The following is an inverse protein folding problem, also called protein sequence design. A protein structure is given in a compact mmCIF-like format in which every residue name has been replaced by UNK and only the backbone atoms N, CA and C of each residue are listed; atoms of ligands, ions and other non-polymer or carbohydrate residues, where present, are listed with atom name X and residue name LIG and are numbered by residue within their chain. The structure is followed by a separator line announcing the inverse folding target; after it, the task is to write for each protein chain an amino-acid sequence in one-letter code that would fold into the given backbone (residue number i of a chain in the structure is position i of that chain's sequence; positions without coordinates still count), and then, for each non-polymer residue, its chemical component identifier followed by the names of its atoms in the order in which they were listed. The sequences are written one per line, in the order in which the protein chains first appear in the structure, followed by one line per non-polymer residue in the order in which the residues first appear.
data_IF_582637489386
#
_entry.id   IF_582637489386
#
_cell.length_a   1.000
_cell.length_b   1.000
_cell.length_c   1.000
_cell.angle_alpha   90.00
_cell.angle_beta   90.00
_cell.angle_gamma   90.00
#
_symmetry.space_group_name_H-M   'P 1'
#
loop_
_entity.id
_entity.type
_entity.pdbx_description
1 polymer ?
#
# COMPACT_ATOMS: atom_id res chain seq x y z
N UNK A 1 49.03 -8.35 -0.50
CA UNK A 1 48.07 -8.32 -1.02
C UNK A 1 46.87 -7.50 -0.35
N UNK A 2 46.46 -6.18 -0.84
CA UNK A 2 45.58 -5.71 0.07
C UNK A 2 44.09 -6.28 -0.73
N UNK A 3 43.34 -7.36 0.01
CA UNK A 3 42.22 -7.91 -0.30
C UNK A 3 41.07 -6.53 -0.38
N UNK A 4 40.84 -6.16 -1.51
CA UNK A 4 39.84 -5.43 -1.85
C UNK A 4 38.46 -5.47 -1.44
N UNK A 5 37.60 -4.82 -0.58
CA UNK A 5 36.40 -5.62 -0.39
C UNK A 5 35.71 -5.20 -1.53
N UNK A 6 34.70 -6.12 -1.41
CA UNK A 6 33.53 -6.44 -2.41
C UNK A 6 32.30 -5.38 -2.27
N UNK A 7 31.84 -4.69 -3.92
CA UNK A 7 31.27 -3.58 -3.58
C UNK A 7 30.01 -4.86 -3.09
N UNK A 8 28.66 -3.89 -2.38
CA UNK A 8 27.46 -4.72 -2.25
C UNK A 8 26.71 -5.45 -3.41
N UNK A 9 26.74 -4.82 -4.34
CA UNK A 9 26.51 -5.40 -5.62
C UNK A 9 27.54 -6.59 -5.62
N UNK A 10 28.47 -6.87 -5.61
CA UNK A 10 29.21 -7.93 -5.84
C UNK A 10 29.23 -8.98 -5.00
N UNK A 11 29.11 -8.36 -3.86
CA UNK A 11 28.07 -9.07 -2.56
C UNK A 11 27.33 -9.99 -3.06
N UNK A 12 26.22 -9.54 -3.60
CA UNK A 12 25.08 -9.89 -3.43
C UNK A 12 25.09 -10.89 -4.64
N UNK A 13 25.94 -10.76 -6.10
CA UNK A 13 26.12 -11.78 -7.12
C UNK A 13 27.08 -12.67 -6.19
N UNK A 14 27.46 -12.89 -5.57
CA UNK A 14 28.52 -13.73 -4.87
C UNK A 14 27.35 -14.92 -4.33
N UNK A 15 26.44 -14.43 -3.37
CA UNK A 15 25.27 -14.60 -2.57
C UNK A 15 24.22 -15.68 -3.27
N UNK A 16 23.64 -14.93 -4.26
CA UNK A 16 23.23 -15.39 -5.44
C UNK A 16 23.68 -16.48 -6.65
N UNK A 17 25.14 -16.60 -7.04
CA UNK A 17 25.31 -17.56 -7.29
C UNK A 17 25.97 -18.69 -6.52
N UNK A 18 25.75 -18.48 -5.44
CA UNK A 18 26.07 -19.62 -4.20
C UNK A 18 24.56 -20.45 -3.84
N UNK A 19 23.98 -19.56 -3.50
CA UNK A 19 22.61 -20.19 -2.94
C UNK A 19 21.59 -21.04 -4.20
N UNK A 20 20.85 -21.86 -3.57
CA UNK A 20 20.23 -23.06 -4.38
C UNK A 20 18.56 -22.24 -3.99
N UNK A 21 18.07 -22.51 -2.72
CA UNK A 21 16.84 -21.93 -2.22
C UNK A 21 16.89 -20.30 -2.01
N UNK A 22 15.99 -20.07 -2.44
CA UNK A 22 15.96 -18.52 -2.58
C UNK A 22 14.59 -17.92 -2.15
N UNK A 23 14.50 -17.46 -1.47
CA UNK A 23 13.27 -16.71 -0.78
C UNK A 23 12.95 -15.13 -1.62
N UNK A 24 12.11 -14.67 -2.00
CA UNK A 24 12.23 -13.35 -2.26
C UNK A 24 10.41 -12.79 -1.69
N UNK A 25 11.08 -11.43 -0.94
CA UNK A 25 9.58 -10.74 -0.09
C UNK A 25 9.94 -9.32 -0.41
N UNK A 26 8.86 -8.76 -1.45
CA UNK A 26 8.50 -7.70 -1.73
C UNK A 26 8.25 -7.05 -0.91
N UNK A 27 8.27 -5.73 -0.39
CA UNK A 27 7.38 -4.20 0.53
C UNK A 27 5.96 -4.69 0.31
N UNK A 28 5.06 -3.39 0.54
CA UNK A 28 3.69 -3.30 0.30
C UNK A 28 3.33 -3.24 -1.24
N UNK A 29 2.57 -4.32 -1.20
CA UNK A 29 2.20 -4.40 -3.07
C UNK A 29 2.10 -3.38 -3.81
N UNK A 30 2.47 -2.68 -4.97
CA UNK A 30 3.02 -1.91 -5.78
C UNK A 30 2.98 -2.10 -7.05
N UNK A 31 3.10 -1.24 -8.00
CA UNK A 31 4.14 -1.99 -9.33
C UNK A 31 5.30 -2.06 -9.32
N UNK A 32 6.39 -1.33 -8.15
CA UNK A 32 7.30 -1.25 -8.53
C UNK A 32 8.08 -2.84 -7.54
N UNK A 33 7.58 -2.82 -6.21
CA UNK A 33 7.32 -4.03 -5.88
C UNK A 33 7.13 -5.48 -6.44
N UNK A 34 6.03 -5.23 -6.69
CA UNK A 34 5.41 -6.58 -7.61
C UNK A 34 5.99 -7.19 -9.21
N UNK A 35 6.23 -5.86 -9.58
CA UNK A 35 7.08 -5.64 -11.22
C UNK A 35 8.75 -6.18 -10.41
N UNK A 36 9.16 -5.48 -9.54
CA UNK A 36 10.52 -6.13 -8.94
C UNK A 36 10.86 -8.00 -8.98
N UNK A 37 9.93 -8.06 -7.87
CA UNK A 37 9.55 -9.41 -7.74
C UNK A 37 9.30 -10.19 -8.74
N UNK A 38 8.56 -10.67 -9.90
CA UNK A 38 7.95 -11.10 -10.80
C UNK A 38 9.51 -10.77 -11.76
N UNK A 39 10.03 -10.23 -11.90
CA UNK A 39 11.40 -9.95 -13.06
C UNK A 39 12.35 -11.00 -12.37
N UNK A 40 12.77 -10.86 -11.00
CA UNK A 40 14.06 -11.62 -9.98
C UNK A 40 13.46 -12.95 -10.12
N UNK A 41 12.19 -13.28 -9.80
CA UNK A 41 11.54 -14.64 -9.83
C UNK A 41 12.33 -15.58 -11.31
N UNK A 42 11.47 -14.53 -12.30
CA UNK A 42 11.72 -15.42 -13.60
C UNK A 42 13.07 -15.45 -14.01
N UNK A 43 14.18 -14.30 -13.80
CA UNK A 43 15.45 -14.74 -13.56
C UNK A 43 16.04 -15.58 -13.14
N UNK A 44 16.02 -15.87 -12.05
CA UNK A 44 15.88 -16.79 -10.51
C UNK A 44 16.09 -18.17 -11.69
N UNK A 45 15.10 -18.42 -11.67
CA UNK A 45 14.29 -19.84 -11.79
C UNK A 45 15.07 -19.95 -13.65
N UNK A 46 15.24 -19.27 -14.59
CA UNK A 46 16.42 -19.73 -15.69
C UNK A 46 17.73 -19.63 -15.23
N UNK A 47 17.87 -19.31 -14.34
CA UNK A 47 19.77 -19.56 -13.15
C UNK A 47 19.34 -21.33 -12.84
N UNK A 48 18.12 -21.83 -12.92
CA UNK A 48 17.96 -23.28 -12.32
C UNK A 48 17.53 -23.07 -10.46
N UNK A 49 17.88 -21.94 -10.09
CA UNK A 49 17.37 -21.46 -8.72
C UNK A 49 16.04 -21.99 -8.21
N UNK A 50 15.95 -22.76 -6.80
CA UNK A 50 14.82 -22.70 -6.35
C UNK A 50 14.19 -21.86 -5.83
N UNK A 51 13.01 -21.03 -6.25
CA UNK A 51 12.63 -19.73 -5.79
C UNK A 51 11.13 -19.97 -5.29
N UNK A 52 11.11 -19.64 -4.30
CA UNK A 52 9.73 -19.04 -3.54
C UNK A 52 9.18 -17.55 -3.38
N UNK A 53 8.62 -17.28 -4.07
CA UNK A 53 8.04 -15.37 -4.08
C UNK A 53 7.17 -15.76 -3.09
N UNK A 54 6.97 -14.60 -1.88
CA UNK A 54 5.80 -14.50 -0.99
C UNK A 54 4.91 -13.46 -1.28
N UNK A 55 3.80 -13.14 -1.25
CA UNK A 55 3.02 -11.63 -1.20
C UNK A 55 1.96 -12.25 -0.08
N UNK A 56 2.01 -11.30 0.73
CA UNK A 56 0.47 -11.96 1.81
C UNK A 56 -0.52 -10.77 1.60
N UNK A 57 0.10 -9.28 1.30
CA UNK A 57 -0.98 -8.30 1.17
C UNK A 57 -1.62 -8.59 0.07
N UNK A 58 -3.06 -8.34 0.34
CA UNK A 58 -4.04 -8.21 -1.34
C UNK A 58 -3.26 -7.84 -2.48
N UNK A 59 -2.72 -8.70 -3.71
CA UNK A 59 -3.21 -8.27 -4.86
C UNK A 59 -4.07 -7.41 -5.93
N UNK A 60 -3.77 -6.25 -6.18
CA UNK A 60 -4.83 -5.32 -6.94
C UNK A 60 -4.94 -6.18 -8.73
N UNK A 61 -5.95 -6.29 -8.76
CA UNK A 61 -6.35 -6.75 -10.61
C UNK A 61 -5.37 -6.35 -11.54
N UNK A 62 -5.32 -4.89 -11.33
CA UNK A 62 -3.86 -4.47 -12.22
C UNK A 62 -2.92 -5.08 -12.56
N UNK A 63 -2.58 -5.87 -12.01
CA UNK A 63 -1.72 -6.68 -11.83
C UNK A 63 -1.71 -7.84 -12.75
N UNK A 64 -3.00 -8.34 -12.88
CA UNK A 64 -3.14 -10.08 -13.69
C UNK A 64 -2.39 -9.62 -14.91
N UNK A 65 -1.83 -8.71 -15.34
CA UNK A 65 -1.15 -9.04 -16.87
C UNK A 65 0.33 -9.38 -16.64
N UNK A 66 0.80 -9.19 -15.63
CA UNK A 66 2.19 -9.41 -15.07
C UNK A 66 2.45 -10.83 -15.57
N UNK A 67 3.74 -10.93 -16.03
CA UNK A 67 3.94 -12.67 -16.11
C UNK A 67 3.93 -13.42 -14.90
N UNK A 68 3.59 -15.04 -14.76
CA UNK A 68 3.25 -15.78 -13.71
C UNK A 68 3.18 -14.86 -12.52
N UNK A 69 2.84 -13.69 -12.57
CA UNK A 69 1.85 -13.47 -11.33
C UNK A 69 1.03 -14.33 -10.26
N UNK A 70 0.46 -14.97 -10.89
CA UNK A 70 -0.38 -16.11 -10.38
C UNK A 70 0.63 -16.92 -9.39
N UNK A 71 1.77 -17.00 -9.77
CA UNK A 71 2.27 -18.05 -8.85
C UNK A 71 3.18 -17.35 -8.00
N UNK A 72 3.02 -15.90 -7.55
CA UNK A 72 3.41 -15.78 -6.01
C UNK A 72 2.36 -16.83 -5.16
N UNK A 73 3.51 -16.54 -4.44
CA UNK A 73 2.76 -17.24 -3.30
C UNK A 73 2.02 -16.50 -2.43
N UNK A 74 0.62 -17.08 -1.73
CA UNK A 74 -0.05 -16.07 -0.78
C UNK A 74 -0.08 -16.53 0.07
N UNK A 75 0.30 -17.55 0.79
CA UNK A 75 0.53 -18.26 2.01
C UNK A 75 2.09 -18.63 1.98
N UNK A 76 2.61 -18.50 3.61
CA UNK A 76 4.21 -19.03 3.37
C UNK A 76 3.91 -20.28 4.11
N UNK A 77 4.69 -21.50 3.23
CA UNK A 77 4.88 -22.60 3.77
C UNK A 77 6.10 -23.26 4.22
N UNK A 78 6.83 -22.72 5.46
CA UNK A 78 8.30 -23.42 5.50
C UNK A 78 8.01 -24.15 6.66
N UNK A 79 8.13 -25.23 6.45
CA UNK A 79 8.23 -26.65 6.80
C UNK A 79 10.20 -26.43 8.07
N UNK A 80 10.36 -25.91 8.91
CA UNK A 80 11.63 -26.19 9.65
C UNK A 80 11.63 -27.94 9.90
N UNK A 81 13.15 -28.11 9.87
CA UNK A 81 13.24 -29.33 9.99
C UNK A 81 13.34 -29.62 11.72
N UNK A 82 12.18 -30.59 12.22
CA UNK A 82 11.96 -31.12 13.56
C UNK A 82 13.39 -32.19 13.79
N UNK A 83 14.55 -31.50 14.73
CA UNK A 83 15.69 -32.03 14.92
C UNK A 83 15.84 -32.87 16.44
N UNK A 84 15.66 -33.94 16.65
CA UNK A 84 16.03 -35.13 18.00
C UNK A 84 17.60 -35.04 18.26
N UNK A 85 18.16 -34.53 18.79
CA UNK A 85 19.62 -34.74 19.51
C UNK A 85 19.38 -35.29 20.31
N UNK A 86 20.61 -36.67 20.43
CA UNK A 86 20.78 -37.41 21.31
C UNK A 86 22.15 -37.08 22.13
N UNK A 87 22.33 -36.78 23.05
CA UNK A 87 23.39 -36.64 24.08
C UNK A 87 24.35 -38.27 24.09
N UNK A 88 25.79 -38.27 23.68
CA UNK A 88 26.54 -39.56 24.07
C UNK A 88 27.50 -39.52 24.16
N UNK A 89 27.42 -38.67 25.62
CA UNK A 89 28.82 -39.23 26.77
C UNK A 89 28.52 -39.73 27.36
N UNK A 90 27.37 -40.61 27.75
CA UNK A 90 27.34 -41.44 28.78
C UNK A 90 27.05 -42.90 28.21
N UNK A 91 26.45 -43.05 27.12
CA UNK A 91 26.18 -43.99 25.94
C UNK A 91 26.54 -43.79 24.23
N UNK A 92 26.67 -44.83 23.78
CA UNK A 92 27.10 -44.50 21.98
C UNK A 92 25.99 -45.17 21.42
N UNK A 93 25.30 -44.24 20.44
CA UNK A 93 24.61 -44.79 19.46
C UNK A 93 24.90 -45.80 18.22
N UNK A 94 24.87 -46.85 18.23
CA UNK A 94 25.14 -47.91 16.90
C UNK A 94 24.48 -48.21 15.85
N UNK A 95 22.88 -48.62 16.16
CA UNK A 95 21.76 -48.69 15.37
C UNK A 95 20.98 -47.38 15.58
N UNK A 96 20.55 -46.93 14.41
CA UNK A 96 19.20 -45.95 13.87
C UNK A 96 18.48 -46.72 13.33
N UNK A 97 16.73 -46.89 13.82
CA UNK A 97 16.16 -46.92 12.69
C UNK A 97 14.65 -46.16 12.87
N UNK A 98 13.84 -46.20 12.08
CA UNK A 98 12.20 -45.69 12.11
C UNK A 98 11.21 -46.39 11.72
N UNK A 99 9.93 -45.96 12.25
CA UNK A 99 8.93 -47.10 11.55
C UNK A 99 7.68 -46.32 12.19
N UNK A 100 6.44 -45.88 11.32
CA UNK A 100 5.26 -45.60 11.58
C UNK A 100 4.53 -46.93 12.19
N UNK A 101 4.30 -45.97 13.00
CA UNK A 101 2.96 -47.44 14.10
C UNK A 101 1.61 -46.05 14.34
N UNK A 102 0.65 -46.16 13.20
CA UNK A 102 -0.49 -45.68 13.09
C UNK A 102 -0.11 -43.81 13.10
N UNK A 103 -0.11 -43.13 13.60
CA UNK A 103 -0.31 -42.03 13.42
C UNK A 103 1.50 -41.71 14.47
N UNK A 104 2.16 -42.51 14.82
CA UNK A 104 3.20 -42.05 15.22
C UNK A 104 4.43 -42.52 14.48
N UNK A 105 5.50 -41.61 14.61
CA UNK A 105 7.20 -41.75 14.05
C UNK A 105 7.86 -42.18 15.21
N UNK A 106 7.89 -43.21 15.41
CA UNK A 106 9.07 -43.88 16.78
C UNK A 106 10.50 -44.35 15.82
N UNK A 107 11.35 -43.81 16.68
CA UNK A 107 12.89 -43.59 16.20
C UNK A 107 12.94 -44.20 17.55
N UNK A 108 14.13 -45.49 16.88
CA UNK A 108 14.53 -46.52 18.05
C UNK A 108 16.14 -46.22 17.75
N UNK A 109 16.85 -45.65 18.64
CA UNK A 109 18.12 -45.87 18.70
C UNK A 109 19.03 -46.96 19.75
N UNK A 110 19.66 -47.98 19.21
CA UNK A 110 20.31 -49.11 20.16
C UNK A 110 21.47 -48.50 20.71
N UNK A 111 22.01 -48.72 21.64
CA UNK A 111 23.48 -48.30 21.87
C UNK A 111 24.46 -49.46 21.69
N UNK A 112 25.51 -49.29 21.18
CA UNK A 112 26.70 -49.73 21.20
C UNK A 112 27.08 -50.03 23.00
N UNK A 113 26.86 -49.57 23.91
CA UNK A 113 27.50 -49.59 25.20
C UNK A 113 26.82 -48.66 26.43
N UNK A 114 26.43 -48.63 27.19
CA UNK A 114 25.70 -47.76 28.07
C UNK A 114 24.19 -47.76 27.81
N UNK A 115 23.26 -46.62 28.08
CA UNK A 115 21.55 -46.78 27.85
C UNK A 115 21.48 -45.29 27.83
N UNK A 116 20.35 -44.86 26.91
CA UNK A 116 19.79 -43.76 26.54
C UNK A 116 18.74 -42.99 27.75
N UNK A 117 18.69 -42.25 28.22
CA UNK A 117 17.77 -42.02 29.52
C UNK A 117 16.83 -40.56 28.67
N UNK A 118 15.22 -40.26 28.87
CA UNK A 118 14.71 -39.28 28.78
C UNK A 118 15.76 -37.97 28.50
N UNK A 119 16.62 -37.62 29.67
CA UNK A 119 17.24 -36.30 29.63
C UNK A 119 18.11 -35.94 29.10
N UNK A 120 18.69 -37.39 27.87
CA UNK A 120 19.89 -37.29 27.35
C UNK A 120 19.29 -36.82 25.81
N UNK A 121 17.92 -36.83 25.44
CA UNK A 121 17.32 -36.79 24.46
C UNK A 121 16.69 -34.88 24.13
N UNK A 122 17.28 -33.80 23.44
CA UNK A 122 16.42 -32.92 22.96
C UNK A 122 15.95 -32.25 22.05
N UNK A 123 15.39 -31.74 22.07
CA UNK A 123 14.39 -31.36 20.68
C UNK A 123 14.50 -29.66 20.51
N UNK A 124 15.03 -29.45 19.20
CA UNK A 124 15.29 -27.70 18.63
C UNK A 124 14.58 -28.37 16.96
N UNK A 125 14.13 -27.03 16.72
CA UNK A 125 14.37 -26.63 15.21
C UNK A 125 15.14 -26.31 14.49
N UNK A 126 15.16 -27.03 13.04
CA UNK A 126 16.44 -27.40 12.25
C UNK A 126 16.26 -25.71 11.64
N UNK A 127 17.28 -25.34 10.47
CA UNK A 127 17.24 -24.09 9.82
C UNK A 127 15.99 -24.00 9.06
N UNK A 128 15.75 -22.90 8.94
CA UNK A 128 14.89 -22.54 7.52
C UNK A 128 15.85 -23.44 6.41
N UNK A 129 14.39 -23.36 5.12
CA UNK A 129 14.88 -24.33 3.91
C UNK A 129 15.26 -22.92 2.59
N UNK A 130 15.84 -22.02 2.90
CA UNK A 130 16.75 -20.95 2.14
C UNK A 130 17.96 -20.32 2.42
N UNK A 131 18.94 -20.50 1.33
CA UNK A 131 20.26 -20.04 1.58
C UNK A 131 19.93 -18.32 1.59
N UNK A 132 19.25 -17.74 1.34
CA UNK A 132 19.22 -16.54 1.50
C UNK A 132 17.67 -16.06 1.35
N UNK A 133 17.20 -14.88 1.71
CA UNK A 133 16.31 -14.41 1.50
C UNK A 133 16.93 -12.72 0.83
N UNK A 134 15.71 -12.32 -0.30
CA UNK A 134 16.14 -11.30 -0.58
C UNK A 134 14.52 -10.06 -0.78
N UNK A 135 14.86 -9.13 -0.35
CA UNK A 135 14.03 -8.20 0.15
C UNK A 135 13.85 -7.01 -0.74
N UNK A 136 12.75 -6.78 -1.17
CA UNK A 136 12.66 -5.67 -2.38
C UNK A 136 11.68 -4.62 -2.29
N UNK A 137 12.23 -3.77 -2.06
CA UNK A 137 11.32 -2.78 -2.10
C UNK A 137 10.90 -2.25 -1.00
N UNK A 138 11.32 -2.28 0.36
CA UNK A 138 10.86 -2.46 1.67
C UNK A 138 12.40 -1.61 2.14
N UNK A 139 11.95 -0.40 2.85
CA UNK A 139 12.75 0.60 3.72
C UNK A 139 13.20 -0.35 5.24
N UNK A 140 12.41 -0.49 5.66
CA UNK A 140 12.81 -1.64 6.87
C UNK A 140 11.97 -2.85 7.02
N UNK A 141 12.02 -3.30 8.17
CA UNK A 141 11.22 -4.72 8.09
C UNK A 141 9.47 -4.64 8.48
N UNK A 142 9.29 -3.25 8.67
CA UNK A 142 7.60 -3.47 9.15
C UNK A 142 6.82 -3.21 7.78
N UNK A 143 7.51 -3.18 6.64
CA UNK A 143 7.15 -2.65 5.35
C UNK A 143 7.18 -4.06 4.86
N UNK A 144 7.80 -5.33 5.47
CA UNK A 144 7.02 -6.41 4.96
C UNK A 144 5.88 -7.22 5.21
N UNK A 145 5.60 -6.25 5.99
CA UNK A 145 4.49 -6.91 6.54
C UNK A 145 3.89 -8.09 7.48
N UNK A 146 2.89 -8.94 7.09
CA UNK A 146 2.57 -10.51 8.18
C UNK A 146 3.95 -11.26 7.67
N UNK A 147 4.64 -11.29 6.37
CA UNK A 147 6.38 -11.66 6.50
C UNK A 147 6.74 -12.04 7.27
N UNK A 148 7.13 -10.54 7.74
CA UNK A 148 7.74 -10.42 8.85
C UNK A 148 7.49 -10.45 10.18
N UNK A 149 6.51 -10.03 10.39
CA UNK A 149 5.46 -10.02 11.58
C UNK A 149 5.51 -11.45 12.39
N UNK A 150 4.94 -12.30 11.41
CA UNK A 150 5.02 -14.01 11.96
C UNK A 150 5.77 -14.65 11.81
N UNK A 151 7.73 -14.22 11.44
CA UNK A 151 8.55 -15.00 10.84
C UNK A 151 9.81 -13.92 11.29
N UNK A 152 9.93 -13.60 12.44
CA UNK A 152 10.93 -12.91 12.50
C UNK A 152 12.67 -13.69 12.89
N UNK A 153 12.14 -14.63 13.31
CA UNK A 153 13.32 -15.87 12.91
C UNK A 153 13.89 -16.08 11.90
N UNK A 154 13.18 -15.88 11.10
CA UNK A 154 13.41 -16.05 9.51
C UNK A 154 14.77 -15.07 8.89
N UNK A 155 14.05 -13.63 9.42
CA UNK A 155 15.53 -12.89 9.01
C UNK A 155 16.83 -12.46 9.66
N UNK A 156 16.24 -13.27 10.93
CA UNK A 156 17.78 -13.32 11.95
C UNK A 156 18.31 -14.03 11.47
N UNK A 157 18.10 -15.39 10.80
CA UNK A 157 18.80 -16.95 10.63
C UNK A 157 18.91 -16.86 9.39
N UNK A 158 18.68 -16.35 8.07
CA UNK A 158 18.81 -16.44 7.07
C UNK A 158 19.76 -15.51 6.51
N UNK A 159 20.50 -15.37 5.63
CA UNK A 159 21.03 -13.72 5.03
C UNK A 159 20.03 -13.21 4.02
N UNK A 160 20.09 -11.57 4.47
CA UNK A 160 19.06 -11.00 3.79
C UNK A 160 19.44 -10.17 2.44
N UNK A 161 19.42 -10.32 1.69
CA UNK A 161 19.77 -8.81 0.34
C UNK A 161 19.01 -7.87 0.58
N UNK A 162 18.74 -6.53 0.51
CA UNK A 162 17.92 -5.69 0.66
C UNK A 162 18.11 -4.91 -0.61
N UNK A 163 17.14 -5.10 -1.23
CA UNK A 163 17.36 -4.05 -2.76
C UNK A 163 16.26 -2.99 -2.41
N UNK A 164 16.79 -1.57 -2.57
CA UNK A 164 15.43 -0.92 -2.50
C UNK A 164 15.75 0.48 -3.05
N UNK A 165 14.92 1.66 -2.73
CA UNK A 165 15.57 3.14 -3.81
C UNK A 165 15.10 3.91 -2.60
N UNK A 166 14.50 3.63 -0.99
CA UNK A 166 14.04 4.41 -0.65
C UNK A 166 14.99 5.41 0.33
N UNK A 167 15.21 6.93 0.43
CA UNK A 167 16.01 7.77 1.28
C UNK A 167 15.73 7.18 2.78
N UNK A 168 14.53 6.51 3.38
CA UNK A 168 14.62 6.40 4.71
C UNK A 168 15.22 4.68 4.70
N UNK A 169 15.67 4.32 4.19
CA UNK A 169 16.21 2.69 3.95
C UNK A 169 16.87 2.32 5.35
N UNK A 170 17.04 1.51 6.29
CA UNK A 170 17.33 1.12 7.46
C UNK A 170 18.47 0.30 7.46
N UNK A 171 18.82 -0.25 6.22
CA UNK A 171 20.03 -0.73 5.67
C UNK A 171 19.99 -2.17 6.35
N UNK A 172 19.25 -2.72 6.68
CA UNK A 172 18.51 -3.84 7.56
C UNK A 172 19.09 -5.20 7.02
N UNK A 173 19.56 -5.50 5.50
CA UNK A 173 20.09 -6.22 5.29
C UNK A 173 21.52 -6.70 5.55
N UNK A 174 22.08 -8.25 5.16
CA UNK A 174 23.36 -8.89 5.34
C UNK A 174 24.37 -7.76 4.21
N UNK A 175 23.31 -7.83 2.84
CA UNK A 175 24.19 -6.91 1.92
C UNK A 175 22.45 -6.07 1.57
N UNK A 176 23.36 -4.82 1.48
CA UNK A 176 22.00 -3.99 1.19
C UNK A 176 22.29 -2.80 -0.05
N UNK A 177 21.88 -3.32 -1.75
CA UNK A 177 21.76 -3.34 -2.68
C UNK A 177 20.85 -1.58 -2.29
N UNK A 178 21.28 -0.43 -1.95
CA UNK A 178 20.21 0.67 -2.13
C UNK A 178 20.87 1.41 -2.84
N UNK A 179 20.15 2.53 -3.88
CA UNK A 179 20.33 3.14 -4.57
C UNK A 179 19.52 4.15 -4.77
N UNK A 180 19.90 5.50 -3.93
CA UNK A 180 18.50 6.99 -4.13
C UNK A 180 18.21 7.50 -5.12
N UNK A 181 19.26 7.29 -6.30
CA UNK A 181 19.58 8.02 -7.31
C UNK A 181 18.57 6.95 -8.77
N UNK A 182 18.24 6.24 -8.01
CA UNK A 182 17.24 4.93 -9.32
C UNK A 182 15.85 5.85 -8.81
N UNK A 183 15.12 5.69 -10.06
CA UNK A 183 13.49 5.80 -10.00
C UNK A 183 13.20 5.06 -9.11
N UNK A 184 12.96 3.44 -9.11
CA UNK A 184 12.65 2.32 -8.57
C UNK A 184 13.53 0.88 -8.78
N UNK A 185 13.23 0.41 -7.29
CA UNK A 185 13.87 -0.95 -7.13
C UNK A 185 14.04 -1.62 -8.93
N UNK A 186 13.26 -1.74 -9.47
CA UNK A 186 13.00 -2.38 -10.49
C UNK A 186 14.14 -2.11 -11.45
N UNK A 187 14.96 -0.60 -11.62
CA UNK A 187 15.95 0.06 -12.36
C UNK A 187 17.01 -0.62 -11.73
N UNK A 188 17.07 -0.73 -10.44
CA UNK A 188 18.46 -1.43 -9.70
C UNK A 188 18.93 -2.76 -10.10
N UNK A 189 17.39 -3.30 -10.14
CA UNK A 189 17.52 -5.35 -10.55
C UNK A 189 17.70 -4.96 -11.97
N UNK A 190 18.05 -3.83 -13.37
CA UNK A 190 18.16 -4.23 -14.12
C UNK A 190 19.89 -4.42 -14.07
N UNK A 191 21.01 -3.31 -13.71
CA UNK A 191 22.15 -3.31 -13.03
C UNK A 191 22.37 -4.77 -12.97
N UNK A 192 22.20 -5.49 -11.34
CA UNK A 192 22.02 -6.80 -10.66
C UNK A 192 21.87 -7.77 -11.92
N UNK A 193 20.87 -7.76 -12.23
CA UNK A 193 20.69 -8.59 -13.52
C UNK A 193 21.10 -8.98 -14.75
N UNK A 194 22.09 -7.53 -15.21
CA UNK A 194 22.88 -7.52 -16.17
C UNK A 194 24.25 -8.22 -16.19
N UNK A 195 24.55 -8.22 -14.47
CA UNK A 195 25.84 -8.65 -14.22
C UNK A 195 25.49 -10.42 -13.97
N UNK A 196 23.93 -10.72 -13.36
CA UNK A 196 24.10 -12.04 -13.84
C UNK A 196 24.54 -12.53 -15.40
N UNK A 197 23.83 -12.02 -16.32
CA UNK A 197 23.87 -12.31 -17.53
C UNK A 197 23.04 -11.49 -18.00
N UNK A 198 23.20 -10.60 -19.49
CA UNK A 198 22.42 -9.92 -19.85
C UNK A 198 21.73 -10.26 -20.82
N UNK A 199 21.49 -11.80 -21.66
CA UNK A 199 20.39 -12.32 -21.82
C UNK A 199 19.57 -12.81 -20.66
N UNK A 200 19.25 -12.71 -19.96
CA UNK A 200 18.61 -13.06 -18.70
C UNK A 200 17.18 -12.09 -19.14
N UNK A 201 17.03 -11.09 -19.73
CA UNK A 201 16.38 -10.13 -19.81
C UNK A 201 15.40 -10.54 -21.70
N UNK A 202 14.77 -11.03 -21.40
CA UNK A 202 13.60 -11.18 -22.32
C UNK A 202 12.21 -10.89 -22.37
N UNK A 203 11.43 -10.84 -22.66
CA UNK A 203 9.77 -9.56 -22.98
C UNK A 203 9.66 -10.14 -21.85
N UNK A 204 9.11 -11.03 -21.10
CA UNK A 204 8.71 -11.01 -19.82
C UNK A 204 9.56 -10.64 -18.49
N UNK A 205 10.56 -10.78 -18.71
CA UNK A 205 11.45 -10.24 -17.21
C UNK A 205 11.65 -8.28 -17.75
N UNK A 206 11.57 -8.12 -19.13
CA UNK A 206 11.38 -6.76 -19.61
C UNK A 206 10.20 -6.24 -19.16
N UNK A 207 8.89 -6.48 -19.25
CA UNK A 207 7.83 -6.13 -18.90
C UNK A 207 7.67 -6.28 -17.18
N UNK A 208 7.77 -6.86 -17.18
CA UNK A 208 8.26 -6.78 -15.40
C UNK A 208 9.24 -5.76 -14.35
N UNK A 209 9.80 -6.15 -15.16
CA UNK A 209 11.38 -4.41 -15.21
C UNK A 209 10.28 -3.14 -15.51
N UNK A 210 10.25 -3.26 -16.75
CA UNK A 210 9.67 -2.13 -16.99
C UNK A 210 8.26 -1.38 -16.13
N UNK A 211 7.58 -2.40 -15.88
CA UNK A 211 6.29 -1.91 -15.02
C UNK A 211 7.10 -1.38 -13.19
N UNK A 212 7.60 -1.67 -13.24
CA UNK A 212 7.86 -1.02 -11.74
C UNK A 212 8.50 0.68 -12.03
N UNK A 213 9.49 0.61 -13.41
CA UNK A 213 9.71 1.92 -13.30
C UNK A 213 8.48 3.01 -14.00
N UNK A 214 7.79 2.08 -14.46
CA UNK A 214 6.24 2.96 -15.43
C UNK A 214 5.76 3.18 -13.78
N UNK A 215 5.09 2.79 -13.11
CA UNK A 215 4.16 2.98 -11.71
C UNK A 215 5.48 3.71 -11.02
N UNK A 216 6.33 3.80 -10.68
CA UNK A 216 7.61 5.02 -9.58
C UNK A 216 7.33 5.84 -10.46
N UNK A 217 7.46 6.16 -11.91
CA UNK A 217 8.03 7.90 -12.60
C UNK A 217 6.62 7.93 -12.51
N UNK A 218 4.93 7.38 -12.58
CA UNK A 218 3.83 8.21 -12.76
C UNK A 218 3.74 8.07 -14.44
N UNK A 219 4.49 7.08 -14.93
CA UNK A 219 4.64 6.93 -16.74
C UNK A 219 5.53 8.07 -17.13
N UNK A 220 6.87 8.45 -16.52
CA UNK A 220 7.70 9.64 -16.58
C UNK A 220 7.18 10.92 -16.70
N UNK A 221 5.81 11.08 -15.94
CA UNK A 221 5.44 12.03 -15.31
C UNK A 221 5.84 13.36 -14.16
N UNK A 222 6.77 11.91 -13.10
CA UNK A 222 6.40 12.25 -11.94
C UNK A 222 8.28 13.14 -11.75
N UNK A 223 8.82 14.00 -10.84
CA UNK A 223 9.65 14.56 -10.61
C UNK A 223 10.91 14.02 -10.58
N UNK A 224 10.67 12.72 -9.95
CA UNK A 224 12.18 11.47 -9.89
C UNK A 224 12.37 11.24 -11.31
N UNK A 225 12.32 11.30 -12.72
CA UNK A 225 11.92 10.63 -13.39
C UNK A 225 13.78 11.25 -13.73
N UNK A 226 14.68 10.27 -14.18
CA UNK A 226 15.78 10.66 -14.80
C UNK A 226 16.36 10.33 -16.43
N UNK A 227 17.20 10.64 -16.83
CA UNK A 227 18.09 10.14 -18.57
C UNK A 227 18.20 9.23 -17.92
N UNK A 228 18.71 8.35 -17.03
CA UNK A 228 18.88 6.97 -16.73
C UNK A 228 17.83 6.20 -17.08
N UNK A 229 17.00 6.42 -16.39
CA UNK A 229 15.25 5.85 -16.16
C UNK A 229 14.62 5.99 -17.18
N UNK A 230 15.19 7.08 -18.25
CA UNK A 230 14.29 6.30 -19.91
C UNK A 230 14.84 5.89 -20.44
N UNK A 231 16.82 5.80 -20.72
CA UNK A 231 17.29 4.80 -21.13
C UNK A 231 17.29 3.53 -20.93
N UNK A 232 17.33 3.19 -19.79
CA UNK A 232 16.54 1.88 -19.06
C UNK A 232 15.07 1.40 -19.74
N UNK A 233 14.41 2.29 -19.77
CA UNK A 233 12.86 1.97 -20.49
C UNK A 233 12.70 1.31 -21.51
N UNK A 234 13.45 2.36 -22.43
CA UNK A 234 14.15 2.36 -23.85
C UNK A 234 14.65 0.60 -24.12
N UNK A 235 15.83 0.58 -23.16
CA UNK A 235 16.59 -0.82 -23.29
C UNK A 235 15.12 -1.78 -23.15
N UNK A 236 14.53 -1.45 -22.10
CA UNK A 236 13.05 -2.79 -21.73
C UNK A 236 12.53 -2.83 -22.33
N UNK A 237 11.60 -1.86 -23.35
CA UNK A 237 11.24 -1.58 -24.70
C UNK A 237 11.91 -2.82 -25.82
N UNK A 238 13.48 -2.17 -26.09
CA UNK A 238 14.15 -3.40 -27.10
C UNK A 238 14.19 -4.54 -26.99
N UNK A 239 13.94 -5.09 -25.51
CA UNK A 239 14.17 -6.25 -25.15
C UNK A 239 12.35 -7.19 -25.48
N UNK A 240 11.64 -6.05 -25.54
CA UNK A 240 10.19 -6.69 -26.37
C UNK A 240 9.47 -6.25 -25.17
N UNK A 241 9.23 -5.36 -24.02
CA UNK A 241 8.54 -5.24 -23.26
C UNK A 241 7.01 -4.27 -23.46
N UNK A 242 6.08 -5.26 -22.93
CA UNK A 242 4.85 -5.09 -23.45
C UNK A 242 4.77 -3.99 -22.77
N UNK A 243 5.01 -2.76 -23.14
CA UNK A 243 4.40 -1.38 -22.65
C UNK A 243 2.91 -0.91 -22.70
N UNK A 244 2.63 -0.98 -23.86
CA UNK A 244 1.04 -0.96 -24.32
C UNK A 244 0.13 -1.41 -23.61
N UNK A 245 0.41 -2.81 -22.78
CA UNK A 245 -0.41 -3.78 -21.95
C UNK A 245 0.07 -2.95 -20.35
N UNK A 246 1.24 -2.35 -20.07
CA UNK A 246 1.58 -1.79 -18.98
C UNK A 246 0.62 -0.37 -18.52
N UNK A 247 0.39 0.18 -19.68
CA UNK A 247 -0.02 1.28 -19.56
C UNK A 247 -1.68 1.43 -19.24
N UNK A 248 -1.99 0.39 -20.44
CA UNK A 248 -3.38 -0.17 -20.27
C UNK A 248 -3.93 -0.65 -18.78
N UNK A 249 -3.13 -1.58 -17.83
CA UNK A 249 -3.72 -1.82 -16.95
C UNK A 249 -3.42 -1.41 -15.55
N UNK A 250 -2.12 -0.39 -15.94
CA UNK A 250 -1.98 0.41 -14.08
C UNK A 250 -2.65 1.83 -14.33
N UNK A 251 -3.28 2.50 -15.70
CA UNK A 251 -3.43 3.81 -15.81
C UNK A 251 -4.88 3.97 -16.55
N UNK A 252 -4.98 3.13 -17.71
CA UNK A 252 -6.37 3.29 -18.26
C UNK A 252 -7.68 2.64 -17.84
N UNK A 253 -7.18 1.38 -17.09
CA UNK A 253 -8.24 0.82 -16.67
C UNK A 253 -8.99 1.10 -15.36
N UNK A 254 -10.19 1.17 -15.48
CA UNK A 254 -11.02 1.35 -14.43
C UNK A 254 -12.34 0.37 -14.30
N UNK A 255 -12.73 0.14 -13.16
CA UNK A 255 -14.28 -0.65 -13.45
C UNK A 255 -15.38 0.08 -14.09
N UNK A 256 -16.29 0.14 -14.46
CA UNK A 256 -17.28 0.86 -14.74
C UNK A 256 -18.23 1.28 -13.37
N UNK A 257 -18.17 0.52 -12.19
CA UNK A 257 -18.72 1.00 -11.06
C UNK A 257 -17.46 2.24 -10.56
N UNK A 258 -16.51 2.23 -10.91
CA UNK A 258 -15.49 2.92 -10.30
C UNK A 258 -15.85 4.23 -11.14
N UNK A 259 -16.07 4.33 -12.27
CA UNK A 259 -16.45 5.12 -13.15
C UNK A 259 -17.51 6.39 -12.72
N UNK A 260 -18.43 5.16 -12.20
CA UNK A 260 -19.99 5.86 -12.26
C UNK A 260 -19.74 6.27 -10.51
N UNK A 261 -19.45 5.95 -9.92
CA UNK A 261 -19.02 6.80 -8.42
C UNK A 261 -18.19 7.71 -8.95
N UNK A 262 -16.96 8.21 -9.71
CA UNK A 262 -16.32 9.39 -9.87
C UNK A 262 -17.25 10.03 -10.49
N UNK A 263 -18.26 10.09 -11.35
CA UNK A 263 -19.41 10.84 -12.15
C UNK A 263 -20.00 11.26 -11.06
N UNK A 264 -20.65 10.71 -10.05
CA UNK A 264 -21.61 10.95 -8.95
C UNK A 264 -20.73 11.86 -8.27
N UNK A 265 -19.62 12.15 -7.65
CA UNK A 265 -18.65 12.73 -6.64
C UNK A 265 -18.31 13.81 -7.40
N UNK A 266 -17.71 13.59 -8.86
CA UNK A 266 -17.35 14.88 -9.94
C UNK A 266 -18.86 15.88 -9.97
N UNK A 267 -20.00 15.49 -10.12
CA UNK A 267 -20.39 16.61 -10.14
C UNK A 267 -21.14 17.28 -8.77
N UNK A 268 -20.53 16.35 -7.74
CA UNK A 268 -21.25 17.23 -6.57
C UNK A 268 -19.76 17.78 -5.77
N UNK A 269 -18.34 17.65 -6.52
CA UNK A 269 -17.19 18.95 -5.84
C UNK A 269 -17.63 20.28 -6.05
N UNK A 270 -16.75 20.80 -4.72
CA UNK A 270 -16.54 22.38 -4.43
C UNK A 270 -15.70 22.78 -4.24
N UNK A 271 -15.15 23.79 -4.57
CA UNK A 271 -13.92 24.65 -4.51
C UNK A 271 -14.20 25.71 -3.79
N UNK A 272 -13.33 26.37 -2.80
CA UNK A 272 -13.14 27.82 -2.23
C UNK A 272 -11.71 28.06 -2.72
N UNK A 273 -11.98 29.32 -2.94
CA UNK A 273 -10.51 29.94 -3.86
C UNK A 273 -9.47 30.83 -2.51
N UNK A 274 -10.57 31.07 -1.71
CA UNK A 274 -9.48 31.43 -0.41
C UNK A 274 -8.68 30.27 0.31
N UNK A 275 -9.64 29.59 0.75
CA UNK A 275 -8.82 28.44 1.92
C UNK A 275 -8.34 27.87 0.57
N UNK A 276 -8.24 27.73 -0.77
CA UNK A 276 -7.52 26.55 -1.63
C UNK A 276 -8.12 25.50 -1.52
N UNK A 277 -9.29 25.29 -1.25
CA UNK A 277 -9.51 23.59 -0.60
C UNK A 277 -11.00 23.36 -1.99
N UNK A 278 -10.30 21.81 -1.92
CA UNK A 278 -11.71 20.99 -3.16
C UNK A 278 -12.07 19.93 -1.94
N UNK A 279 -13.49 19.78 -2.09
CA UNK A 279 -13.80 18.49 -1.87
C UNK A 279 -15.19 18.06 -2.42
N UNK A 280 -15.68 16.72 -2.09
CA UNK A 280 -16.55 16.36 -2.56
C UNK A 280 -16.65 14.55 -1.50
N UNK A 281 -18.18 15.19 -1.99
CA UNK A 281 -18.53 13.78 -0.43
C UNK A 281 -19.51 12.48 -1.47
N UNK A 282 -19.37 11.39 -0.82
CA UNK A 282 -20.17 10.23 -1.65
C UNK A 282 -20.89 9.48 -0.39
N UNK A 283 -22.48 9.35 -0.52
CA UNK A 283 -23.18 8.96 0.57
C UNK A 283 -23.17 7.48 0.40
N UNK A 284 -23.84 6.47 1.31
CA UNK A 284 -24.37 4.82 1.22
C UNK A 284 -24.84 4.81 -0.53
N UNK A 285 -25.87 5.49 -0.18
CA UNK A 285 -26.49 5.67 -1.90
C UNK A 285 -25.56 5.40 -2.78
N UNK A 286 -25.19 5.97 -3.24
CA UNK A 286 -24.06 5.99 -4.28
C UNK A 286 -23.41 4.86 -4.40
N UNK A 287 -22.46 4.45 -3.71
CA UNK A 287 -22.58 3.05 -3.50
C UNK A 287 -23.07 1.48 -4.04
N UNK A 288 -24.23 1.98 -3.54
CA UNK A 288 -25.64 0.78 -3.92
C UNK A 288 -26.23 1.17 -5.27
N UNK A 289 -26.13 2.53 -5.21
CA UNK A 289 -26.51 2.70 -7.11
C UNK A 289 -25.47 2.62 -8.11
N UNK A 290 -23.99 2.33 -8.16
CA UNK A 290 -23.06 2.02 -8.56
C UNK A 290 -22.35 1.08 -8.59
N UNK A 291 -22.80 0.03 -7.59
CA UNK A 291 -22.22 -1.32 -7.19
C UNK A 291 -20.71 -0.76 -6.84
N UNK A 292 -20.17 0.22 -6.43
CA UNK A 292 -18.94 0.40 -6.45
C UNK A 292 -18.69 -0.56 -4.86
N UNK A 293 -17.22 -0.24 -4.32
CA UNK A 293 -16.74 -0.63 -2.79
C UNK A 293 -15.98 0.55 -2.70
N UNK A 294 -15.65 1.04 -1.61
CA UNK A 294 -15.02 1.44 -0.50
C UNK A 294 -13.64 2.20 -0.88
N UNK A 295 -13.15 1.55 -1.51
CA UNK A 295 -11.75 1.85 -2.21
C UNK A 295 -11.87 2.35 -3.32
N UNK A 296 -12.45 2.25 -3.95
CA UNK A 296 -12.21 2.49 -5.86
C UNK A 296 -12.73 4.34 -5.62
N UNK A 297 -13.03 4.92 -4.32
CA UNK A 297 -12.73 6.60 -4.28
C UNK A 297 -11.67 7.19 -4.01
N UNK A 298 -10.09 5.99 -3.77
CA UNK A 298 -9.02 6.14 -3.89
C UNK A 298 -8.29 7.18 -4.74
N UNK A 299 -8.39 6.39 -6.11
CA UNK A 299 -8.07 7.23 -6.83
C UNK A 299 -8.39 8.52 -7.65
N UNK A 300 -9.64 8.70 -7.32
CA UNK A 300 -10.40 9.89 -7.77
C UNK A 300 -9.71 10.99 -6.74
N UNK A 301 -9.15 11.05 -5.23
CA UNK A 301 -8.29 12.14 -4.97
C UNK A 301 -7.02 12.80 -5.25
N UNK A 302 -6.19 11.89 -5.52
CA UNK A 302 -5.18 12.00 -6.47
C UNK A 302 -5.44 12.76 -7.69
N UNK A 303 -6.58 12.32 -8.95
CA UNK A 303 -7.12 12.97 -9.52
C UNK A 303 -7.26 14.53 -9.36
N UNK A 304 -8.14 14.27 -8.79
CA UNK A 304 -8.52 16.28 -8.20
C UNK A 304 -7.05 17.07 -7.51
N UNK A 305 -6.34 16.01 -6.54
CA UNK A 305 -5.33 16.53 -5.91
C UNK A 305 -4.19 17.20 -7.78
N UNK A 306 -3.87 16.53 -8.42
CA UNK A 306 -3.11 16.73 -9.96
C UNK A 306 -4.34 17.60 -10.95
N UNK A 307 -5.33 17.56 -10.91
CA UNK A 307 -6.28 18.26 -12.50
C UNK A 307 -6.91 19.41 -11.51
N UNK A 308 -6.87 19.89 -10.23
CA UNK A 308 -6.67 21.38 -9.91
C UNK A 308 -5.78 22.12 -9.41
N UNK A 309 -5.09 22.71 -10.23
CA UNK A 309 -3.96 23.29 -9.60
C UNK A 309 -4.07 24.29 -8.97
N UNK A 310 -5.55 25.00 -8.56
CA UNK A 310 -5.40 26.08 -7.46
C UNK A 310 -5.92 25.49 -5.66
N UNK A 311 -6.02 23.86 -6.08
CA UNK A 311 -5.89 23.09 -4.73
C UNK A 311 -4.90 23.04 -3.86
N UNK A 312 -4.97 23.52 -2.81
CA UNK A 312 -3.92 23.31 -1.97
C UNK A 312 -3.84 22.25 -1.15
N UNK A 313 -4.86 22.07 -0.52
CA UNK A 313 -5.96 21.10 0.56
C UNK A 313 -7.18 20.18 -0.73
N UNK A 314 -7.15 18.88 -1.07
CA UNK A 314 -8.65 17.77 -1.30
C UNK A 314 -9.17 16.73 -0.39
N UNK A 315 -10.10 17.38 0.09
CA UNK A 315 -10.55 16.74 0.97
C UNK A 315 -11.84 15.49 0.46
N UNK A 316 -12.04 14.36 0.43
CA UNK A 316 -12.85 13.53 0.10
C UNK A 316 -13.83 12.52 1.36
N UNK A 317 -14.81 13.15 1.34
CA UNK A 317 -15.69 12.19 3.03
C UNK A 317 -16.83 11.57 1.62
N UNK A 318 -16.89 9.78 2.62
CA UNK A 318 -17.48 9.22 2.41
C UNK A 318 -18.54 8.28 3.27
N UNK A 319 -19.38 7.96 3.51
CA UNK A 319 -20.59 7.26 3.89
C UNK A 319 -19.62 5.36 3.85
N UNK A 320 -19.04 4.84 4.79
CA UNK A 320 -19.21 3.25 4.73
C UNK A 320 -20.14 2.62 5.47
N UNK A 321 -21.27 2.73 6.80
CA UNK A 321 -21.99 2.69 7.42
C UNK A 321 -22.76 3.64 7.86
N UNK A 322 -23.93 2.90 7.85
CA UNK A 322 -24.67 4.46 8.41
C UNK A 322 -23.76 5.08 9.94
N UNK A 323 -23.87 6.43 9.52
CA UNK A 323 -23.38 7.38 10.66
C UNK A 323 -21.71 7.36 10.89
N UNK A 324 -21.13 6.24 10.07
CA UNK A 324 -19.92 6.31 10.42
C UNK A 324 -19.13 6.37 8.93
N UNK A 325 -17.97 8.21 8.92
CA UNK A 325 -18.07 8.63 7.87
C UNK A 325 -16.65 8.63 7.63
N UNK A 326 -15.50 8.17 6.48
CA UNK A 326 -14.45 8.44 6.14
C UNK A 326 -13.78 9.32 5.68
N UNK A 327 -13.35 10.38 6.10
CA UNK A 327 -12.50 11.19 5.25
C UNK A 327 -10.55 10.63 5.01
N UNK A 328 -10.88 11.38 3.61
CA UNK A 328 -9.43 11.20 2.87
C UNK A 328 -8.90 12.39 2.73
N UNK A 329 -7.39 12.88 2.70
CA UNK A 329 -6.99 14.17 2.36
C UNK A 329 -5.48 14.04 1.50
N UNK A 330 -5.71 14.83 0.54
CA UNK A 330 -4.51 15.08 -0.15
C UNK A 330 -4.15 16.71 0.17
N UNK A 331 -2.60 16.95 -0.10
CA UNK A 331 -2.12 17.88 0.11
C UNK A 331 -0.82 17.90 -0.87
N UNK A 332 -0.88 19.41 -1.05
CA UNK A 332 0.52 19.95 -1.64
C UNK A 332 1.64 19.99 -1.00
N UNK A 333 2.76 20.05 -1.93
CA UNK A 333 3.98 19.67 -1.38
C UNK A 333 4.37 21.10 -0.24
N UNK A 334 4.45 20.77 1.14
CA UNK A 334 4.43 21.66 1.80
C UNK A 334 3.71 21.98 2.96
N UNK A 335 2.61 20.72 2.63
CA UNK A 335 1.23 21.04 3.36
C UNK A 335 1.14 19.48 4.55
N UNK A 336 1.24 19.41 5.69
CA UNK A 336 1.32 18.13 6.33
C UNK A 336 -0.68 17.76 6.23
N UNK A 337 -0.79 17.05 5.42
CA UNK A 337 -2.09 16.61 5.67
C UNK A 337 -2.26 15.76 7.15
N UNK A 338 -1.58 14.81 7.68
CA UNK A 338 -1.53 14.38 8.93
C UNK A 338 -1.75 15.43 10.16
N UNK A 339 -1.59 16.56 9.66
CA UNK A 339 -1.76 17.57 11.14
C UNK A 339 -3.20 17.96 10.70
N UNK A 340 -3.86 18.00 9.43
CA UNK A 340 -5.29 17.83 9.54
C UNK A 340 -5.77 17.08 9.43
N UNK A 341 -5.25 15.82 9.77
CA UNK A 341 -6.34 14.43 10.06
C UNK A 341 -6.37 14.74 11.52
N UNK A 342 -5.38 15.04 12.73
CA UNK A 342 -5.11 14.41 13.80
C UNK A 342 -6.50 15.37 14.66
N UNK A 343 -6.45 16.92 13.78
CA UNK A 343 -8.67 17.30 13.86
C UNK A 343 -9.81 16.83 14.15
N UNK A 344 -9.25 15.75 13.69
CA UNK A 344 -10.52 14.72 13.69
C UNK A 344 -10.18 13.07 14.28
N UNK A 345 -9.08 13.48 14.86
CA UNK A 345 -8.74 12.02 15.83
C UNK A 345 -8.20 10.65 14.81
N UNK A 346 -7.43 11.53 13.38
CA UNK A 346 -6.76 10.98 12.22
C UNK A 346 -5.79 10.77 12.45
N UNK A 347 -4.81 10.22 11.40
CA UNK A 347 -3.75 10.41 11.00
C UNK A 347 -2.87 9.98 9.40
N UNK A 348 -1.97 9.87 9.48
CA UNK A 348 -1.26 9.30 7.92
C UNK A 348 -0.02 10.29 7.92
N UNK A 349 0.65 10.27 6.43
CA UNK A 349 1.81 10.89 6.22
C UNK A 349 1.43 12.49 5.25
N UNK A 350 2.73 12.76 5.31
CA UNK A 350 2.55 14.39 4.50
C UNK A 350 1.67 15.02 3.75
N UNK A 351 2.06 13.85 2.43
CA UNK A 351 1.20 14.35 1.87
C UNK A 351 -0.26 13.67 1.43
N UNK A 352 -0.45 12.63 2.30
CA UNK A 352 -1.77 11.92 2.11
C UNK A 352 -2.32 11.60 3.68
N UNK A 353 -3.58 11.47 4.33
CA UNK A 353 -3.99 11.27 5.62
C UNK A 353 -5.24 10.65 5.61
N UNK A 354 -6.22 10.22 6.74
CA UNK A 354 -7.44 9.93 6.59
C UNK A 354 -7.74 10.29 8.27
N UNK A 355 -9.20 10.15 8.08
CA UNK A 355 -9.71 9.82 9.56
C UNK A 355 -11.41 9.67 9.46
N UNK A 356 -11.40 9.01 10.65
CA UNK A 356 -13.14 8.24 10.77
C UNK A 356 -13.79 9.20 11.65
N UNK A 357 -15.26 9.91 11.31
CA UNK A 357 -15.73 10.15 12.29
C UNK A 357 -17.10 8.59 12.31
N UNK A 358 -17.32 9.02 13.86
CA UNK A 358 -18.40 8.48 13.92
C UNK A 358 -20.00 9.05 14.58
N UNK A 359 -21.10 8.47 14.60
CA UNK A 359 -22.61 8.96 15.14
C UNK A 359 -23.04 10.27 14.67
N UNK A 360 -22.83 10.48 13.00
CA UNK A 360 -22.50 11.95 12.28
C UNK A 360 -23.37 11.57 10.82
N UNK A 361 -24.04 12.34 10.65
CA UNK A 361 -24.21 12.19 8.94
C UNK A 361 -23.17 13.20 7.97
N UNK A 362 -23.05 12.54 6.84
CA UNK A 362 -22.57 13.09 5.76
C UNK A 362 -22.69 14.18 5.59
N UNK A 363 -23.92 14.78 5.91
CA UNK A 363 -23.62 16.41 5.58
C UNK A 363 -23.21 17.16 6.76
N UNK A 364 -23.60 16.57 8.12
CA UNK A 364 -23.01 17.32 9.11
C UNK A 364 -21.93 17.02 9.62
N UNK A 365 -20.92 16.02 8.41
CA UNK A 365 -19.44 15.55 8.08
C UNK A 365 -19.03 16.74 7.51
N UNK A 366 -19.64 17.04 6.16
CA UNK A 366 -19.25 17.45 5.32
C UNK A 366 -18.98 19.14 6.48
N UNK A 367 -20.00 19.78 6.50
CA UNK A 367 -20.31 20.99 7.20
C UNK A 367 -19.10 20.97 8.46
N UNK A 368 -18.65 19.92 9.52
CA UNK A 368 -17.97 20.32 10.52
C UNK A 368 -16.00 20.28 9.64
N UNK A 369 -15.99 19.24 9.01
CA UNK A 369 -14.62 19.24 8.42
C UNK A 369 -14.14 20.24 7.74
N UNK A 370 -15.13 20.82 6.50
CA UNK A 370 -14.68 21.98 5.89
C UNK A 370 -14.72 23.34 6.32
N UNK A 371 -15.53 23.21 7.78
CA UNK A 371 -15.39 24.80 8.33
C UNK A 371 -13.66 24.40 9.49
N UNK A 372 -13.49 23.21 9.67
CA UNK A 372 -12.26 23.33 10.73
C UNK A 372 -11.38 23.22 9.48
N UNK A 373 -11.38 22.74 8.31
CA UNK A 373 -9.78 22.69 7.63
C UNK A 373 -9.91 24.20 6.88
N UNK A 374 -11.04 25.12 6.55
CA UNK A 374 -10.82 26.44 6.63
C UNK A 374 -10.31 26.83 7.28
N UNK A 375 -10.41 26.92 8.74
CA UNK A 375 -9.41 27.54 9.91
C UNK A 375 -8.48 27.01 10.07
N UNK A 376 -8.13 26.25 9.61
CA UNK A 376 -6.45 25.57 9.38
C UNK A 376 -5.68 26.34 8.22
N UNK A 377 -6.36 26.55 7.15
CA UNK A 377 -6.06 27.42 5.90
C UNK A 377 -5.80 28.50 5.97
N UNK A 378 -7.07 28.86 6.90
CA UNK A 378 -6.81 30.68 7.22
C UNK A 378 -5.23 31.06 8.16
N UNK A 379 -5.22 29.98 9.41
CA UNK A 379 -4.10 30.09 10.31
C UNK A 379 -2.88 30.22 9.42
N UNK A 380 -2.52 29.46 8.44
CA UNK A 380 -1.19 28.69 7.34
C UNK A 380 -1.41 29.98 6.40
N UNK A 381 -2.84 30.68 6.34
CA UNK A 381 -2.28 31.89 4.65
C UNK A 381 -1.70 33.26 5.80
N UNK A 382 -2.10 33.18 7.33
CA UNK A 382 -2.03 34.23 7.82
C UNK A 382 -2.60 35.43 7.96
N UNK A 383 -4.17 34.84 7.66
CA UNK A 383 -5.62 35.48 8.48
C UNK A 383 -6.47 34.66 9.69
N UNK A 384 -7.00 35.53 10.42
CA UNK A 384 -7.63 35.59 11.30
C UNK A 384 -8.88 34.40 11.09
N UNK A 385 -9.20 33.73 11.45
CA UNK A 385 -10.54 32.81 11.28
C UNK A 385 -11.46 33.28 11.09
N UNK A 386 -12.34 33.63 10.16
CA UNK A 386 -13.87 33.61 10.58
C UNK A 386 -14.53 34.18 11.51
N UNK A 387 -15.20 34.86 12.56
CA UNK A 387 -15.54 34.56 13.80
C UNK A 387 -16.96 33.89 13.31
N UNK A 388 -17.69 32.91 13.74
CA UNK A 388 -18.95 32.36 13.60
C UNK A 388 -19.87 33.40 14.30
N UNK A 389 -20.58 34.27 13.74
CA UNK A 389 -21.58 35.16 14.48
C UNK A 389 -22.47 34.46 15.11
N UNK A 390 -22.35 34.15 16.59
CA UNK A 390 -23.54 33.33 17.51
C UNK A 390 -24.58 34.43 17.70
N UNK A 391 -25.48 33.74 18.44
CA UNK A 391 -26.79 34.30 18.44
C UNK A 391 -26.78 35.21 19.03
N UNK A 392 -27.82 36.47 18.69
CA UNK A 392 -27.72 37.42 18.84
C UNK A 392 -28.45 37.52 20.05
N UNK A 393 -28.26 37.68 21.20
CA UNK A 393 -29.29 37.77 22.64
C UNK A 393 -29.90 39.08 22.66
N UNK A 394 -31.43 38.83 22.13
CA UNK A 394 -32.14 40.13 22.52
C UNK A 394 -32.31 40.20 23.44
N UNK A 395 -31.96 41.70 23.98
CA UNK A 395 -32.12 42.62 25.02
C UNK A 395 -33.43 43.04 24.87
N UNK A 396 -34.57 43.01 26.19
CA UNK A 396 -35.36 43.19 26.54
C UNK A 396 -35.52 45.00 26.42
N UNK A 397 -36.54 45.14 25.14
CA UNK A 397 -36.97 47.05 25.50
C UNK A 397 -38.72 46.51 25.71
N UNK A 398 -39.63 47.18 26.42
CA UNK A 398 -40.57 47.04 27.15
C UNK A 398 -41.93 47.52 25.96
N UNK A 399 -42.87 46.90 25.95
CA UNK A 399 -43.94 47.19 25.13
C UNK A 399 -44.79 48.67 25.25
N UNK A 400 -44.83 48.78 23.67
CA UNK A 400 -46.00 50.23 23.70
C UNK A 400 -47.48 49.53 23.17
N UNK A 401 -48.20 50.15 23.71
CA UNK A 401 -49.46 49.05 23.66
C UNK A 401 -50.06 49.76 22.45
N UNK A 402 -51.52 48.60 21.27
CA UNK A 402 -51.74 49.12 20.12
C UNK A 402 -52.35 50.17 20.18
N UNK A 403 -52.68 51.03 19.13
CA UNK A 403 -53.90 52.14 18.97
C UNK A 403 -55.17 51.08 18.57
N UNK A 404 -56.45 51.26 19.02
CA UNK A 404 -57.40 50.99 18.57
C UNK A 404 -58.03 51.18 17.57
N UNK A 405 -58.70 50.35 16.12
CA UNK A 405 -58.95 51.08 15.10
C UNK A 405 -60.54 50.33 14.65
N UNK A 406 -61.68 51.41 14.72
CA UNK A 406 -62.26 50.75 14.41
C UNK A 406 -63.07 50.51 13.22
N UNK A 407 -63.96 49.52 13.35
CA UNK A 407 -64.79 48.99 11.75
C UNK A 407 -64.94 50.24 10.65
N UNK A 408 -65.18 49.66 9.18
CA UNK A 408 -66.29 49.78 8.22
C UNK A 408 -65.67 48.95 7.40
N UNK A 409 -66.42 47.34 6.57
CA UNK A 409 -67.51 47.80 6.05
C UNK A 409 -67.14 46.86 4.72
N UNK A 410 -67.88 45.42 4.48
CA UNK A 410 -68.05 45.02 3.03
C UNK A 410 -68.54 45.56 2.17
N UNK A 411 -69.14 44.99 0.46
CA UNK A 411 -68.46 43.33 0.72
C UNK A 411 -68.75 42.79 -0.72
N UNK A 412 -68.42 41.29 -0.77
CA UNK A 412 -68.93 40.98 -2.05
C UNK A 412 -68.37 39.94 -3.07
N UNK A 413 -68.44 38.74 -2.75
CA UNK A 413 -68.39 37.63 -3.87
C UNK A 413 -67.24 36.57 -3.91
N UNK A 414 -66.67 35.78 -4.31
CA UNK A 414 -67.72 34.43 -4.78
C UNK A 414 -66.72 33.17 -4.80
N UNK A 415 -67.08 32.22 -3.72
CA UNK A 415 -66.49 30.57 -4.97
C UNK A 415 -67.60 30.12 -5.81
N UNK A 416 -67.43 28.86 -6.75
CA UNK A 416 -66.00 27.81 -6.56
C UNK A 416 -65.86 27.19 -7.79
N UNK A 417 -65.72 26.04 -8.13
CA UNK A 417 -65.03 24.96 -7.19
C UNK A 417 -64.03 24.07 -7.92
N UNK A 418 -63.13 23.53 -7.10
CA UNK A 418 -62.51 21.93 -7.24
C UNK A 418 -63.29 21.26 -8.57
N UNK A 419 -62.11 21.02 -9.40
CA UNK A 419 -62.33 19.32 -10.29
C UNK A 419 -61.39 19.03 -10.10
N UNK A 420 -61.35 17.00 -9.83
CA UNK A 420 -60.58 16.38 -9.88
C UNK A 420 -61.69 15.53 -11.05
N UNK A 421 -60.75 15.06 -12.14
CA UNK A 421 -60.61 13.51 -12.51
C UNK A 421 -59.37 13.38 -13.66
N UNK A 422 -59.37 12.18 -13.47
CA UNK A 422 -58.18 10.97 -14.55
C UNK A 422 -56.68 11.61 -14.80
#
# INVERSE_FOLDING_TARGET
MVTMELTPKQQALELINKARQILIVPGRPDGDAIGSAVALQLVLKKLGKDVSTVVLDPLSSKFKFMPEVERLEREFKSHRDFVISLDCASATADKLVYNFDSDRLNIIVTPKAGSFRPQDVSFSDGKFPFDIVITLDAADFDQLGKMYEDNPKLFQSVPVINVDHHASNDYFGAVNLVDLTATSTAEILVGLIEALGPSLIDEEVATALLTGIINDTGSFQHSNTTPKSLTVAAQMVGFGARQQEIIKYLFKTKELSTLKLWGRVLSNIRFDAVSQLAWGSAALADFAETGAEGEQLSGLIDELMTSVPEADVVVLLSEREPGIISGSIRTKKGIDASDIAKIFGGGGHHGAAGFRLLDTSIAEAEDTVISRVKEYQAKRHGGLPPMEEGPKTSSLEPAVPPPSAEATGGPGAGNPPLDKTD
#
